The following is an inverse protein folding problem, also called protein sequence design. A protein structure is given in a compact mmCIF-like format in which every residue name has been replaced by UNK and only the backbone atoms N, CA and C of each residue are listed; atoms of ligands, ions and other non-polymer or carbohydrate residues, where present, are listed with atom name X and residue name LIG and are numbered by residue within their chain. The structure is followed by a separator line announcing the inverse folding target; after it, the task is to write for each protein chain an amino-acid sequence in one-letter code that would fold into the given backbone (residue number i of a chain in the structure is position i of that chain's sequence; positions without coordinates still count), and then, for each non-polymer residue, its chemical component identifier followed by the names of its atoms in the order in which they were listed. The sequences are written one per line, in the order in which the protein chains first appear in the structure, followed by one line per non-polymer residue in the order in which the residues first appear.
data_IF_742791044490
#
_entry.id   IF_742791044490
#
_cell.length_a   1.000
_cell.length_b   1.000
_cell.length_c   1.000
_cell.angle_alpha   90.00
_cell.angle_beta   90.00
_cell.angle_gamma   90.00
#
_symmetry.space_group_name_H-M   'P 1'
#
loop_
_entity.id
_entity.type
_entity.pdbx_description
1 polymer ?
#
# COMPACT_ATOMS: atom_id res chain seq x y z
N UNK A 1 6.05 27.24 -0.58
CA UNK A 1 4.87 27.75 -1.51
C UNK A 1 3.60 26.62 -1.69
N UNK A 2 4.00 25.60 -2.58
CA UNK A 2 3.13 24.80 -2.98
C UNK A 2 2.67 23.67 -1.99
N UNK A 3 3.41 23.52 -0.98
CA UNK A 3 2.77 22.54 0.01
C UNK A 3 1.73 23.21 1.05
N UNK A 4 2.38 24.49 1.00
CA UNK A 4 1.59 25.76 1.86
C UNK A 4 -0.01 25.70 1.57
N UNK A 5 -0.34 25.94 -0.29
CA UNK A 5 -1.59 25.86 -0.39
C UNK A 5 -2.03 24.47 -0.25
N UNK A 6 -1.38 23.23 -0.05
CA UNK A 6 -1.98 22.27 -0.41
C UNK A 6 -2.30 21.93 1.15
N UNK A 7 -1.71 22.29 2.00
CA UNK A 7 -2.16 22.36 3.29
C UNK A 7 -3.39 22.70 3.55
N UNK A 8 -3.44 24.47 3.29
CA UNK A 8 -4.70 24.75 3.65
C UNK A 8 -5.65 24.30 2.60
N UNK A 9 -5.51 23.87 1.28
CA UNK A 9 -6.60 23.19 1.06
C UNK A 9 -7.08 21.88 1.71
N UNK A 10 -6.43 20.85 2.70
CA UNK A 10 -6.68 19.99 2.87
C UNK A 10 -7.61 20.47 3.95
N UNK A 11 -7.29 21.58 5.41
CA UNK A 11 -7.99 22.10 6.24
C UNK A 11 -8.96 22.19 5.94
N UNK A 12 -9.72 22.50 4.68
CA UNK A 12 -11.30 22.53 4.78
C UNK A 12 -11.83 20.62 4.36
N UNK A 13 -11.08 20.18 4.50
CA UNK A 13 -11.43 18.81 4.42
C UNK A 13 -11.77 18.52 5.85
N UNK A 14 -10.56 18.37 6.66
CA UNK A 14 -10.58 17.64 7.93
C UNK A 14 -10.90 18.58 9.12
N UNK A 15 -10.51 20.29 8.92
CA UNK A 15 -10.49 21.08 9.84
C UNK A 15 -9.19 21.42 10.19
N UNK A 16 -8.49 22.47 10.30
CA UNK A 16 -7.19 22.90 10.94
C UNK A 16 -6.47 21.73 11.47
N UNK A 17 -7.20 21.67 13.04
CA UNK A 17 -6.21 21.03 13.92
C UNK A 17 -5.85 19.48 13.59
N UNK A 18 -6.70 19.31 13.15
CA UNK A 18 -6.94 17.46 12.49
C UNK A 18 -6.28 17.04 11.36
N UNK A 19 -5.77 17.99 10.81
CA UNK A 19 -4.83 17.48 9.10
C UNK A 19 -3.56 18.30 9.76
N UNK A 20 -3.20 19.42 10.86
CA UNK A 20 -2.02 19.16 11.26
C UNK A 20 -1.81 18.17 12.24
N UNK A 21 -2.79 17.41 12.85
CA UNK A 21 -2.10 16.40 13.40
C UNK A 21 -1.60 15.22 12.71
N UNK A 22 -2.43 14.78 11.48
CA UNK A 22 -2.15 13.64 11.02
C UNK A 22 -0.93 14.20 9.86
N UNK A 23 -0.74 15.69 9.72
CA UNK A 23 0.42 16.22 9.01
C UNK A 23 1.91 15.81 9.81
N UNK A 24 1.68 16.21 11.09
CA UNK A 24 2.92 15.98 12.10
C UNK A 24 3.33 14.71 12.63
N UNK A 25 2.05 13.67 12.46
CA UNK A 25 2.24 12.07 12.57
C UNK A 25 2.83 11.60 11.51
N UNK A 26 3.11 11.58 10.19
CA UNK A 26 3.44 11.30 8.98
C UNK A 26 4.86 12.11 9.14
N UNK A 27 5.26 13.18 9.46
CA UNK A 27 6.24 14.10 9.08
C UNK A 27 7.73 13.47 10.40
N UNK A 28 7.05 13.37 11.78
CA UNK A 28 7.70 12.64 12.64
C UNK A 28 8.30 11.42 12.60
N UNK A 29 7.25 10.33 12.24
CA UNK A 29 7.62 9.47 11.54
C UNK A 29 8.64 9.65 10.38
N UNK A 30 10.28 9.48 10.41
CA UNK A 30 11.04 9.30 9.27
C UNK A 30 10.87 8.00 8.42
N UNK A 31 9.66 7.59 8.43
CA UNK A 31 8.84 6.44 7.51
C UNK A 31 8.41 6.75 6.38
N UNK A 32 8.93 5.93 5.39
CA UNK A 32 8.24 5.78 3.88
C UNK A 32 7.21 5.62 3.99
N UNK A 33 5.71 6.16 3.32
CA UNK A 33 4.67 5.30 2.94
C UNK A 33 5.17 4.71 1.77
N UNK A 34 4.52 3.35 1.78
CA UNK A 34 4.40 2.25 0.26
C UNK A 34 3.41 2.47 0.33
N UNK A 35 3.30 3.05 -1.21
CA UNK A 35 2.04 2.96 -1.93
C UNK A 35 1.88 1.47 -2.95
N UNK A 36 0.94 0.95 -2.78
CA UNK A 36 0.53 -0.38 -3.58
C UNK A 36 -0.28 0.21 -5.14
N UNK A 37 -0.25 0.57 -6.13
CA UNK A 37 -1.24 0.81 -7.37
C UNK A 37 -1.20 -0.61 -8.58
N UNK A 38 -2.78 -0.61 -8.17
CA UNK A 38 -2.98 -1.65 -9.33
C UNK A 38 -2.82 -1.54 -10.92
N UNK A 39 -2.47 -1.99 -11.68
CA UNK A 39 -2.30 -1.96 -13.33
C UNK A 39 -3.43 -1.09 -13.68
N UNK A 40 -4.75 -1.81 -13.64
CA UNK A 40 -5.76 -1.02 -13.88
C UNK A 40 -6.08 -0.03 -13.72
N UNK A 41 -6.05 1.05 -12.40
CA UNK A 41 -5.92 2.04 -11.97
C UNK A 41 -4.77 3.19 -13.15
N UNK A 42 -3.68 2.47 -13.53
CA UNK A 42 -2.81 3.33 -14.20
C UNK A 42 -3.25 3.44 -15.66
N UNK A 43 -4.34 2.43 -16.52
CA UNK A 43 -5.14 1.87 -17.35
C UNK A 43 -6.22 3.11 -17.74
N UNK A 44 -6.61 3.19 -16.34
CA UNK A 44 -7.99 3.60 -16.56
C UNK A 44 -8.40 5.45 -15.79
N UNK A 45 -7.40 5.03 -14.80
CA UNK A 45 -7.68 6.54 -13.91
C UNK A 45 -6.53 7.42 -13.77
N UNK A 46 -5.64 7.07 -14.56
CA UNK A 46 -3.88 7.76 -14.56
C UNK A 46 -3.57 8.93 -14.23
N UNK A 47 -4.74 10.10 -14.52
CA UNK A 47 -4.31 11.21 -14.62
C UNK A 47 -4.88 11.67 -12.86
N UNK A 48 -5.82 10.75 -12.52
CA UNK A 48 -6.30 11.13 -10.49
C UNK A 48 -5.46 10.47 -10.01
N UNK A 49 -4.77 9.25 -10.36
CA UNK A 49 -3.73 8.64 -9.74
C UNK A 49 -2.75 9.33 -9.80
N UNK A 50 -2.25 10.06 -10.53
CA UNK A 50 -0.99 10.48 -10.51
C UNK A 50 -0.82 12.01 -9.78
N UNK A 51 -2.21 12.38 -9.85
CA UNK A 51 -2.57 13.49 -8.87
C UNK A 51 -2.38 13.20 -7.33
N UNK A 52 -2.72 12.02 -6.79
CA UNK A 52 -2.85 11.59 -5.46
C UNK A 52 -2.30 11.41 -5.19
N UNK A 53 -1.05 10.72 -5.91
CA UNK A 53 0.39 10.40 -5.30
C UNK A 53 1.25 11.97 -5.32
N UNK A 54 1.37 12.88 -6.59
CA UNK A 54 1.88 14.03 -6.19
C UNK A 54 1.27 14.62 -4.70
N UNK A 55 -0.17 14.51 -4.43
CA UNK A 55 -0.57 15.38 -3.27
C UNK A 55 0.24 14.87 -1.88
N UNK A 56 0.23 13.80 -2.27
CA UNK A 56 1.26 12.34 -1.16
C UNK A 56 2.80 13.09 -1.15
N UNK A 57 3.28 13.03 -2.77
CA UNK A 57 4.52 13.55 -2.10
C UNK A 57 5.06 15.10 -1.64
N UNK A 58 3.75 15.74 -2.24
CA UNK A 58 4.07 17.07 -1.67
C UNK A 58 4.24 17.78 -0.33
N UNK A 59 2.88 16.80 -0.06
CA UNK A 59 2.53 17.06 1.88
C UNK A 59 3.90 16.23 2.23
N UNK A 60 4.28 15.75 2.30
CA UNK A 60 5.92 15.31 2.90
C UNK A 60 5.47 13.92 3.41
N UNK A 61 4.73 12.79 2.87
CA UNK A 61 4.53 11.61 3.08
C UNK A 61 5.56 10.73 2.12
N UNK A 62 6.42 11.29 1.09
CA UNK A 62 7.76 10.65 0.39
C UNK A 62 7.32 9.28 -0.04
N UNK A 63 6.22 8.89 -0.63
CA UNK A 63 5.79 7.85 -0.93
C UNK A 63 6.97 6.98 -1.88
N UNK A 64 6.89 5.74 -1.79
CA UNK A 64 7.43 4.24 -2.78
C UNK A 64 6.43 4.04 -3.02
N UNK A 65 6.61 3.94 -4.46
CA UNK A 65 5.37 3.23 -5.46
C UNK A 65 5.13 2.11 -5.80
N UNK A 66 4.67 0.69 -5.66
CA UNK A 66 5.10 -0.34 -5.98
C UNK A 66 3.58 -0.50 -7.07
N UNK A 67 3.70 -0.92 -8.53
CA UNK A 67 2.97 -0.87 -9.39
C UNK A 67 2.65 -2.37 -9.64
N UNK A 68 1.15 -2.74 -9.87
CA UNK A 68 1.08 -3.86 -11.00
C UNK A 68 0.88 -3.61 -12.97
N UNK A 69 0.89 -4.85 -13.54
CA UNK A 69 0.57 -4.15 -14.77
C UNK A 69 -0.27 -5.64 -15.40
N UNK A 70 -1.31 -5.98 -14.74
CA UNK A 70 -1.69 -7.21 -14.67
C UNK A 70 -2.86 -7.08 -15.87
N UNK A 71 -3.65 -6.11 -16.18
CA UNK A 71 -4.77 -5.71 -17.27
C UNK A 71 -3.37 -6.24 -18.43
N UNK A 72 -2.51 -4.57 -18.44
CA UNK A 72 -1.67 -4.57 -19.57
C UNK A 72 -0.54 -5.89 -19.84
N UNK A 73 -0.45 -6.49 -19.04
CA UNK A 73 -0.13 -7.49 -19.08
C UNK A 73 -0.79 -8.82 -19.84
N UNK A 74 -1.82 -8.81 -19.27
CA UNK A 74 -2.66 -9.70 -20.07
C UNK A 74 -3.22 -9.45 -21.77
N UNK A 75 -3.00 -8.09 -22.20
CA UNK A 75 -3.39 -7.67 -23.81
C UNK A 75 -1.85 -7.49 -24.89
N UNK A 76 -0.74 -7.73 -23.80
CA UNK A 76 0.24 -7.98 -24.66
C UNK A 76 0.85 -9.32 -25.03
N UNK A 77 0.10 -10.24 -23.70
CA UNK A 77 -0.08 -11.67 -24.01
C UNK A 77 -0.81 -12.39 -25.09
N UNK A 78 -2.23 -11.77 -24.94
CA UNK A 78 -3.37 -11.99 -26.02
C UNK A 78 -2.69 -11.30 -27.47
N UNK A 79 -1.55 -9.81 -27.49
CA UNK A 79 -1.35 -9.63 -29.21
C UNK A 79 -0.36 -10.66 -29.37
N UNK A 80 0.62 -11.16 -28.64
CA UNK A 80 1.53 -11.85 -28.99
C UNK A 80 0.88 -13.60 -29.25
N UNK A 81 -0.49 -13.66 -29.28
CA UNK A 81 -0.86 -14.90 -29.10
C UNK A 81 -0.50 -16.09 -28.02
N UNK A 82 -0.32 -15.55 -26.82
CA UNK A 82 -0.05 -16.55 -25.79
C UNK A 82 -1.57 -16.44 -24.55
N UNK A 83 -1.89 -17.23 -24.63
CA UNK A 83 -3.11 -17.61 -23.56
C UNK A 83 -2.64 -17.29 -22.28
N UNK A 84 -3.29 -16.30 -21.22
CA UNK A 84 -2.93 -16.78 -19.80
C UNK A 84 -3.43 -17.58 -19.09
N UNK A 85 -2.37 -17.95 -17.93
CA UNK A 85 -2.67 -19.00 -17.72
C UNK A 85 -2.79 -18.64 -16.00
N UNK A 86 -3.71 -19.29 -15.37
CA UNK A 86 -3.49 -18.88 -13.34
C UNK A 86 -3.77 -20.13 -12.84
N UNK A 87 -2.66 -20.36 -11.89
CA UNK A 87 -2.48 -21.14 -10.94
C UNK A 87 -2.74 -20.41 -9.36
N UNK A 88 -3.45 -20.48 -8.64
CA UNK A 88 -4.44 -20.20 -6.92
C UNK A 88 -3.87 -18.54 -7.06
N UNK A 89 -4.40 -18.08 -8.35
CA UNK A 89 -4.74 -16.87 -8.37
C UNK A 89 -2.84 -15.83 -8.71
N UNK A 90 -2.13 -16.39 -8.71
CA UNK A 90 -0.61 -16.58 -9.34
C UNK A 90 -0.53 -16.60 -11.28
N UNK A 91 -0.51 -15.96 -12.01
CA UNK A 91 0.06 -15.99 -13.24
C UNK A 91 1.24 -16.62 -13.51
N UNK A 92 0.90 -17.83 -14.48
CA UNK A 92 2.20 -18.67 -14.28
C UNK A 92 3.04 -17.83 -15.63
N UNK A 93 3.95 -18.26 -14.95
CA UNK A 93 5.46 -17.45 -16.03
C UNK A 93 5.95 -18.10 -16.98
N UNK A 94 6.19 -18.74 -17.54
CA UNK A 94 7.19 -19.18 -18.65
C UNK A 94 8.07 -18.05 -19.37
N UNK A 95 9.41 -18.79 -19.72
CA UNK A 95 10.33 -17.60 -20.36
C UNK A 95 9.29 -16.35 -21.11
N UNK A 96 8.40 -16.53 -22.02
CA UNK A 96 7.69 -15.51 -23.25
C UNK A 96 6.88 -14.96 -22.25
N UNK A 97 6.25 -15.09 -21.17
CA UNK A 97 5.37 -14.35 -20.52
C UNK A 97 6.45 -13.22 -19.72
N UNK A 98 7.71 -13.60 -19.08
CA UNK A 98 8.68 -13.52 -18.40
C UNK A 98 9.01 -11.97 -19.39
N UNK A 99 9.35 -12.06 -20.41
CA UNK A 99 9.84 -11.34 -21.65
C UNK A 99 8.74 -10.66 -21.86
N UNK A 100 7.55 -10.36 -21.59
CA UNK A 100 6.13 -10.00 -21.92
C UNK A 100 6.07 -9.07 -20.66
N UNK A 101 6.00 -9.46 -19.43
CA UNK A 101 6.01 -9.14 -18.03
C UNK A 101 7.01 -7.97 -17.82
N UNK A 102 8.44 -7.96 -18.14
CA UNK A 102 9.58 -7.22 -17.86
C UNK A 102 9.60 -6.27 -19.20
N UNK A 103 9.06 -6.43 -20.21
CA UNK A 103 8.66 -5.23 -21.14
C UNK A 103 7.46 -4.09 -20.33
N UNK A 104 6.36 -4.85 -20.01
CA UNK A 104 4.95 -4.14 -19.51
C UNK A 104 5.43 -3.10 -18.50
N UNK A 105 5.73 -3.89 -17.35
CA UNK A 105 6.46 -2.81 -16.08
C UNK A 105 7.10 -2.03 -16.21
N UNK A 106 8.26 -2.36 -17.72
CA UNK A 106 8.91 -0.59 -17.89
C UNK A 106 8.18 -0.18 -18.66
N UNK A 107 7.05 -0.16 -19.21
CA UNK A 107 6.00 0.76 -20.56
C UNK A 107 5.35 1.68 -19.56
N UNK A 108 4.58 0.19 -18.38
CA UNK A 108 3.93 1.16 -17.34
C UNK A 108 4.76 1.83 -16.05
N UNK A 109 5.50 1.75 -15.86
CA UNK A 109 6.27 2.26 -15.07
C UNK A 109 6.93 3.74 -15.97
N UNK A 110 7.11 3.82 -16.89
CA UNK A 110 6.95 5.26 -17.49
C UNK A 110 6.05 5.70 -17.82
N UNK A 111 4.88 5.59 -18.45
CA UNK A 111 3.76 6.01 -17.94
C UNK A 111 3.49 6.95 -17.14
N UNK A 112 3.04 5.95 -15.91
CA UNK A 112 3.18 6.44 -14.31
C UNK A 112 4.25 7.37 -14.22
N UNK A 113 5.68 7.48 -14.49
CA UNK A 113 6.71 8.73 -14.07
C UNK A 113 6.07 9.75 -15.20
N UNK A 114 6.07 9.64 -16.45
CA UNK A 114 5.51 10.64 -17.58
C UNK A 114 4.47 11.57 -16.49
N UNK A 115 3.85 10.84 -16.00
CA UNK A 115 2.07 11.47 -15.31
C UNK A 115 2.82 12.49 -14.67
N UNK A 116 3.21 11.77 -13.20
CA UNK A 116 3.81 12.27 -12.10
C UNK A 116 5.15 13.62 -12.48
N UNK A 117 5.88 13.70 -13.37
CA UNK A 117 6.37 15.04 -13.88
C UNK A 117 5.95 15.86 -14.13
N UNK A 118 5.06 15.58 -15.23
CA UNK A 118 3.55 16.68 -15.45
C UNK A 118 3.39 17.30 -14.08
N UNK A 119 2.89 16.71 -13.11
CA UNK A 119 2.66 17.20 -11.91
C UNK A 119 3.57 17.84 -11.06
N UNK A 120 5.34 17.94 -11.32
CA UNK A 120 5.74 18.84 -10.54
C UNK A 120 6.82 17.36 -9.61
N UNK A 121 6.32 16.56 -9.93
CA UNK A 121 7.11 15.09 -9.25
C UNK A 121 8.35 14.43 -10.00
N UNK A 122 9.16 14.74 -9.88
CA UNK A 122 10.90 14.19 -9.85
C UNK A 122 10.51 12.95 -9.65
N UNK A 123 10.93 11.68 -10.27
CA UNK A 123 10.62 9.97 -10.14
C UNK A 123 11.80 9.64 -10.04
N UNK A 124 11.94 8.13 -9.57
CA UNK A 124 13.17 7.04 -9.79
C UNK A 124 12.28 5.43 -10.18
N UNK A 125 12.45 5.51 -11.55
CA UNK A 125 11.87 4.54 -11.71
C UNK A 125 13.13 2.94 -11.86
N UNK A 126 12.31 1.88 -11.19
CA UNK A 126 13.38 1.24 -10.93
C UNK A 126 12.91 -0.08 -11.18
N UNK A 127 13.09 -0.78 -12.61
CA UNK A 127 12.19 -2.24 -13.28
C UNK A 127 12.64 -3.62 -12.20
N UNK A 128 14.18 -3.42 -11.92
CA UNK A 128 14.74 -4.91 -11.54
C UNK A 128 15.69 -4.25 -10.46
N UNK A 129 16.44 -5.04 -9.41
CA UNK A 129 17.53 -5.12 -9.02
C UNK A 129 17.06 -4.69 -7.47
N UNK A 130 15.33 -4.14 -7.11
CA UNK A 130 15.29 -3.61 -5.53
C UNK A 130 14.93 -5.27 -4.91
N UNK A 131 14.87 -6.13 -5.69
CA UNK A 131 14.12 -7.50 -4.61
C UNK A 131 14.75 -8.61 -5.45
N UNK A 132 15.67 -9.22 -4.30
CA UNK A 132 16.11 -10.63 -4.40
C UNK A 132 15.30 -11.68 -4.10
N UNK A 133 15.28 -12.58 -5.27
CA UNK A 133 13.80 -13.92 -5.15
C UNK A 133 14.67 -15.05 -5.16
N UNK A 134 13.74 -16.04 -4.83
CA UNK A 134 14.16 -17.67 -5.42
C UNK A 134 12.80 -17.58 -6.32
N UNK A 135 12.94 -18.85 -7.08
CA UNK A 135 11.67 -19.61 -7.73
C UNK A 135 10.74 -19.74 -6.36
N UNK A 136 9.93 -19.86 -7.05
CA UNK A 136 8.87 -20.62 -5.99
C UNK A 136 8.66 -22.20 -6.09
N UNK A 137 8.34 -22.57 -4.75
CA UNK A 137 8.35 -24.12 -5.10
C UNK A 137 6.97 -24.62 -5.60
N UNK A 138 6.14 -23.77 -5.78
CA UNK A 138 4.91 -24.37 -6.06
C UNK A 138 4.83 -24.53 -7.66
N UNK A 139 4.71 -26.21 -7.42
CA UNK A 139 5.04 -26.55 -9.16
C UNK A 139 3.62 -25.95 -9.96
N UNK A 140 4.25 -25.53 -11.52
CA UNK A 140 3.46 -25.56 -12.18
C UNK A 140 3.59 -23.94 -12.44
N UNK A 141 3.95 -23.24 -11.89
CA UNK A 141 4.10 -21.64 -11.94
C UNK A 141 4.86 -20.99 -12.82
N UNK A 142 6.84 -21.74 -13.23
CA UNK A 142 7.53 -21.44 -13.87
C UNK A 142 8.17 -20.29 -13.09
N UNK A 143 8.48 -19.56 -14.27
CA UNK A 143 9.53 -18.35 -13.53
C UNK A 143 8.87 -17.10 -12.67
N UNK A 144 7.86 -17.70 -11.38
CA UNK A 144 7.35 -16.96 -10.42
C UNK A 144 8.24 -17.29 -9.09
N UNK A 145 8.81 -16.46 -9.00
CA UNK A 145 9.46 -15.54 -7.42
C UNK A 145 9.10 -15.47 -6.34
N UNK A 146 9.39 -16.05 -5.35
CA UNK A 146 9.42 -15.57 -3.65
C UNK A 146 10.41 -14.63 -3.59
N UNK A 147 10.26 -13.58 -2.57
CA UNK A 147 11.49 -12.45 -2.18
C UNK A 147 11.68 -12.84 -0.78
N UNK A 148 12.85 -13.05 -1.20
CA UNK A 148 14.12 -13.39 0.29
C UNK A 148 14.90 -11.93 0.56
N UNK A 149 14.94 -11.07 -0.15
CA UNK A 149 15.81 -9.77 0.44
C UNK A 149 15.17 -8.99 -0.50
N UNK A 150 16.08 -7.36 -0.05
CA UNK A 150 15.72 -6.50 -0.67
C UNK A 150 16.83 -5.14 -0.71
N UNK A 151 17.68 -5.08 -2.23
CA UNK A 151 18.12 -3.88 -2.18
C UNK A 151 17.63 -2.58 -2.10
N UNK A 152 18.23 -1.63 -0.90
CA UNK A 152 17.44 -0.49 -0.72
C UNK A 152 18.33 0.81 -0.98
N UNK A 153 19.58 0.51 -1.68
CA UNK A 153 20.11 1.73 -1.70
C UNK A 153 19.48 2.53 -2.77
N UNK A 154 19.02 2.28 -3.68
CA UNK A 154 18.42 2.99 -5.25
C UNK A 154 17.77 3.60 -4.09
N UNK A 155 16.60 3.10 -3.45
CA UNK A 155 15.75 3.61 -2.98
C UNK A 155 15.51 5.09 -2.36
N UNK A 156 16.91 4.55 -1.29
CA UNK A 156 17.37 5.42 -0.11
C UNK A 156 17.69 6.59 -0.47
N UNK A 157 18.67 6.95 -1.92
CA UNK A 157 19.08 7.53 -3.02
C UNK A 157 18.03 8.72 -3.39
N UNK A 158 17.39 7.88 -4.12
CA UNK A 158 15.97 8.73 -4.85
C UNK A 158 15.47 9.26 -3.64
N UNK A 159 15.22 9.23 -2.48
CA UNK A 159 14.38 9.31 -1.24
C UNK A 159 14.87 10.80 -0.90
N UNK A 160 16.60 10.51 -0.66
CA UNK A 160 17.04 11.69 -0.23
C UNK A 160 16.90 12.95 -1.08
N UNK A 161 17.07 12.55 -3.00
CA UNK A 161 16.98 13.35 -3.36
C UNK A 161 15.90 13.80 -4.04
N UNK A 162 14.68 14.01 -3.32
CA UNK A 162 13.36 14.35 -2.98
C UNK A 162 12.52 13.42 -4.64
N UNK A 163 13.06 12.42 -5.29
CA UNK A 163 12.58 11.64 -6.37
C UNK A 163 11.65 10.54 -5.52
N UNK A 164 10.59 10.17 -6.08
CA UNK A 164 9.02 9.81 -6.01
C UNK A 164 9.94 8.00 -6.66
N UNK A 165 10.64 6.83 -5.70
CA UNK A 165 10.49 5.72 -6.08
C UNK A 165 9.14 4.96 -6.70
N UNK A 166 9.59 5.13 -7.98
CA UNK A 166 8.60 4.05 -8.99
C UNK A 166 8.81 2.38 -9.10
N UNK A 167 8.31 1.35 -8.47
CA UNK A 167 9.57 0.09 -8.51
C UNK A 167 8.46 -0.99 -8.80
N UNK A 168 8.74 -2.06 -10.16
CA UNK A 168 7.66 -2.91 -10.58
C UNK A 168 8.60 -4.25 -9.51
N UNK A 169 7.47 -4.67 -10.04
CA UNK A 169 7.49 -6.43 -9.26
C UNK A 169 8.42 -7.09 -9.86
N UNK A 170 9.62 -7.29 -9.79
CA UNK A 170 10.32 -7.84 -10.88
C UNK A 170 12.04 -8.31 -9.70
N UNK A 171 11.66 -9.61 -9.23
CA UNK A 171 12.62 -10.04 -8.61
C UNK A 171 13.91 -10.88 -9.38
N UNK A 172 15.07 -10.42 -8.31
CA UNK A 172 16.59 -10.94 -9.41
C UNK A 172 16.89 -12.55 -8.28
N UNK A 173 17.23 -13.42 -8.82
CA UNK A 173 18.48 -14.45 -8.18
C UNK A 173 19.33 -14.07 -7.90
N UNK A 174 20.10 -14.99 -7.63
CA UNK A 174 21.59 -15.05 -7.11
C UNK A 174 22.15 -15.11 -8.30
N UNK A 175 21.97 -15.55 -9.39
CA UNK A 175 22.66 -15.80 -11.03
C UNK A 175 21.83 -14.69 -11.52
N UNK A 176 21.19 -14.07 -11.29
CA UNK A 176 20.61 -13.00 -12.53
C UNK A 176 19.37 -13.23 -13.27
N UNK A 177 19.27 -14.44 -12.80
CA UNK A 177 17.42 -14.94 -13.26
C UNK A 177 16.89 -13.60 -13.09
N UNK A 178 15.78 -13.01 -13.80
CA UNK A 178 14.77 -12.21 -13.53
C UNK A 178 13.04 -13.47 -13.46
N UNK A 179 12.54 -12.88 -12.24
CA UNK A 179 11.01 -13.66 -11.85
C UNK A 179 10.31 -12.62 -11.60
N UNK A 180 8.70 -13.14 -12.03
CA UNK A 180 7.58 -12.46 -11.85
C UNK A 180 7.50 -12.80 -10.90
N UNK A 181 7.19 -11.44 -9.76
CA UNK A 181 6.34 -11.34 -8.29
C UNK A 181 5.15 -10.67 -8.28
N UNK A 182 4.41 -11.06 -7.33
CA UNK A 182 3.12 -10.36 -7.31
C UNK A 182 3.24 -9.12 -6.55
N UNK A 183 2.76 -8.49 -7.29
CA UNK A 183 2.73 -6.68 -6.82
C UNK A 183 2.43 -6.77 -5.09
N UNK A 184 1.44 -7.57 -4.53
CA UNK A 184 0.91 -7.20 -3.05
C UNK A 184 1.88 -7.71 -2.32
N UNK A 185 2.75 -8.75 -3.11
CA UNK A 185 3.92 -9.44 -1.82
C UNK A 185 4.91 -8.59 -1.74
N UNK A 186 5.33 -7.50 -3.21
CA UNK A 186 6.45 -6.90 -2.99
C UNK A 186 5.99 -5.62 -2.22
N UNK A 187 4.80 -5.44 -2.22
CA UNK A 187 4.28 -4.10 -1.38
C UNK A 187 4.56 -4.70 -0.41
N UNK A 188 4.30 -5.96 0.30
CA UNK A 188 4.79 -6.37 1.65
C UNK A 188 6.16 -6.41 2.09
N UNK A 189 7.22 -6.79 1.51
CA UNK A 189 8.47 -6.87 1.54
C UNK A 189 9.62 -5.15 1.76
N UNK A 190 8.64 -3.99 0.89
CA UNK A 190 8.67 -3.17 0.55
C UNK A 190 8.57 -2.30 2.35
N UNK A 191 7.35 -2.80 2.67
CA UNK A 191 6.44 -1.87 3.74
C UNK A 191 7.72 -2.57 4.99
N UNK A 192 7.16 -4.25 5.03
CA UNK A 192 8.43 -4.73 6.28
C UNK A 192 9.69 -4.26 6.20
N UNK A 193 10.84 -4.01 4.92
CA UNK A 193 11.90 -3.71 5.15
C UNK A 193 11.95 -1.91 5.72
N UNK A 194 10.91 -1.42 5.47
CA UNK A 194 10.80 0.41 5.53
C UNK A 194 10.56 0.15 6.99
N UNK A 195 9.88 -0.73 7.55
CA UNK A 195 9.08 -0.89 8.82
C UNK A 195 7.78 0.53 8.77
N UNK A 196 7.43 0.35 7.70
CA UNK A 196 6.23 1.86 7.30
C UNK A 196 5.34 1.55 8.60
N UNK A 197 4.86 2.68 8.47
CA UNK A 197 3.81 3.03 9.57
C UNK A 197 2.80 3.13 9.23
N UNK A 198 2.24 3.62 7.34
CA UNK A 198 1.26 3.53 6.93
C UNK A 198 1.31 2.65 5.08
N UNK A 199 0.42 2.06 5.25
CA UNK A 199 0.77 1.28 3.88
C UNK A 199 -0.89 1.81 3.21
N UNK A 200 -0.44 2.06 1.35
CA UNK A 200 -1.92 2.29 0.83
C UNK A 200 -2.17 1.89 -0.08
N UNK A 201 -2.94 0.37 -0.40
CA UNK A 201 -3.60 0.14 -1.31
C UNK A 201 -4.77 1.14 -2.00
N UNK A 202 -4.46 1.93 -3.52
CA UNK A 202 -4.86 2.29 -4.57
C UNK A 202 -5.62 1.40 -5.16
N UNK A 203 -7.26 1.13 -5.45
CA UNK A 203 -8.63 0.67 -6.04
C UNK A 203 -9.13 1.09 -6.61
N UNK A 204 -9.48 0.41 -7.98
CA UNK A 204 -10.98 1.48 -8.03
C UNK A 204 -12.16 1.25 -7.16
N UNK A 205 -12.49 0.15 -6.16
CA UNK A 205 -13.30 0.22 -5.47
C UNK A 205 -13.69 0.90 -4.04
N UNK A 206 -12.14 1.95 -4.18
CA UNK A 206 -12.37 2.44 -3.13
C UNK A 206 -11.96 2.02 -1.42
N UNK A 207 -12.12 0.54 -1.66
CA UNK A 207 -12.27 0.32 -0.20
C UNK A 207 -12.87 -1.22 -0.20
N UNK A 208 -13.14 -1.62 0.98
CA UNK A 208 -13.49 -3.24 0.80
C UNK A 208 -15.15 -2.91 1.05
N UNK A 209 -15.66 -4.15 0.12
CA UNK A 209 -16.91 -3.81 -0.11
C UNK A 209 -17.88 -4.99 1.04
N UNK A 210 -19.22 -4.22 1.40
CA UNK A 210 -19.70 -5.43 1.87
C UNK A 210 -20.66 -6.24 1.01
N UNK A 211 -21.35 -7.10 1.08
CA UNK A 211 -22.30 -7.83 -0.05
C UNK A 211 -23.67 -6.70 -0.33
N UNK A 212 -23.54 -6.07 0.10
CA UNK A 212 -24.36 -4.89 -0.20
C UNK A 212 -23.70 -3.45 -1.34
N UNK A 213 -22.32 -3.37 -1.46
CA UNK A 213 -21.76 -2.71 -2.17
C UNK A 213 -21.09 -1.35 -1.33
N UNK A 214 -21.53 -1.46 -0.06
CA UNK A 214 -20.78 -0.47 0.49
C UNK A 214 -19.38 -1.18 1.21
N UNK A 215 -18.67 0.41 1.18
CA UNK A 215 -17.32 0.60 1.76
C UNK A 215 -17.65 0.06 3.32
N UNK A 216 -16.72 -1.11 3.49
CA UNK A 216 -16.17 -1.70 5.36
C UNK A 216 -15.47 -0.39 5.59
N UNK A 217 -15.58 0.60 6.52
CA UNK A 217 -14.73 1.78 6.84
C UNK A 217 -13.78 1.40 7.84
N UNK A 218 -13.67 0.16 8.67
CA UNK A 218 -12.38 -0.11 9.41
C UNK A 218 -12.57 -1.64 9.58
N UNK A 219 -11.47 -2.52 9.53
CA UNK A 219 -11.80 -4.10 9.66
C UNK A 219 -10.44 -3.98 10.78
N UNK A 220 -10.33 -4.51 11.78
CA UNK A 220 -9.75 -5.51 13.05
C UNK A 220 -9.38 -6.90 12.42
N UNK A 221 -7.86 -6.79 11.98
CA UNK A 221 -6.96 -8.40 11.58
C UNK A 221 -7.66 -9.67 12.76
N UNK A 222 -7.71 -9.15 14.11
CA UNK A 222 -7.90 -9.83 15.20
C UNK A 222 -9.34 -10.21 15.57
N UNK A 223 -10.08 -9.35 15.42
CA UNK A 223 -11.30 -9.32 15.85
C UNK A 223 -12.68 -10.05 14.88
N UNK A 224 -12.12 -8.88 13.39
CA UNK A 224 -13.47 -9.09 12.67
C UNK A 224 -13.33 -9.89 11.44
N UNK A 225 -11.63 -10.36 10.78
CA UNK A 225 -11.47 -11.12 9.91
C UNK A 225 -11.89 -12.34 9.38
N UNK A 226 -11.88 -13.21 11.06
CA UNK A 226 -12.10 -14.64 10.95
C UNK A 226 -13.85 -14.56 10.89
N UNK A 227 -14.23 -13.59 11.08
CA UNK A 227 -15.94 -14.06 11.27
C UNK A 227 -16.13 -13.42 9.83
N UNK A 228 -15.50 -11.97 9.24
CA UNK A 228 -15.98 -12.10 7.62
C UNK A 228 -15.74 -13.13 6.57
N UNK A 229 -14.75 -14.12 6.89
CA UNK A 229 -14.30 -15.06 5.91
C UNK A 229 -15.52 -16.05 6.10
N UNK A 230 -16.00 -16.22 7.90
CA UNK A 230 -16.84 -17.40 7.62
C UNK A 230 -18.10 -17.12 7.43
N UNK A 231 -18.79 -16.12 7.53
CA UNK A 231 -20.30 -15.35 7.42
C UNK A 231 -20.39 -14.80 5.92
N UNK A 232 -19.07 -15.09 4.81
CA UNK A 232 -19.48 -14.58 3.28
C UNK A 232 -19.42 -12.83 3.49
N UNK A 233 -19.10 -12.52 4.27
CA UNK A 233 -18.92 -10.95 4.32
C UNK A 233 -18.14 -10.57 3.10
N UNK A 234 -16.78 -11.05 3.13
CA UNK A 234 -15.78 -10.90 2.28
C UNK A 234 -15.56 -12.91 1.81
N UNK A 235 -15.39 -12.50 0.04
CA UNK A 235 -15.15 -13.53 -0.27
C UNK A 235 -13.80 -13.80 -1.39
N UNK A 236 -13.60 -14.52 -2.64
CA UNK A 236 -12.65 -14.47 -3.53
C UNK A 236 -11.65 -13.75 -3.29
N UNK A 237 -11.02 -13.08 -4.08
CA UNK A 237 -9.56 -12.47 -4.04
C UNK A 237 -9.40 -11.53 -2.95
N UNK A 238 -10.86 -11.03 -2.60
CA UNK A 238 -10.64 -10.51 -1.25
C UNK A 238 -10.11 -10.96 -0.10
N UNK A 239 -10.50 -11.69 -0.05
CA UNK A 239 -10.04 -12.95 1.08
C UNK A 239 -8.58 -13.01 1.03
N UNK A 240 -8.07 -13.39 -0.27
CA UNK A 240 -6.83 -13.50 -0.10
C UNK A 240 -6.34 -12.16 0.68
N UNK A 241 -6.70 -11.12 -0.16
CA UNK A 241 -6.05 -9.71 0.04
C UNK A 241 -5.71 -9.21 1.64
N UNK A 242 -7.05 -9.53 1.77
CA UNK A 242 -7.28 -9.21 3.64
C UNK A 242 -5.93 -10.10 4.56
N UNK A 243 -5.84 -11.85 3.98
CA UNK A 243 -5.12 -12.31 4.66
C UNK A 243 -3.84 -11.96 4.77
N UNK A 244 -2.99 -11.20 3.38
CA UNK A 244 -1.73 -10.69 3.03
C UNK A 244 -2.02 -9.61 3.92
N UNK A 245 -2.73 -8.55 3.90
CA UNK A 245 -2.59 -7.30 4.45
C UNK A 245 -2.61 -8.24 6.23
N UNK A 246 -3.46 -9.49 6.85
CA UNK A 246 -2.62 -9.45 8.25
C UNK A 246 -1.57 -9.70 8.59
N UNK A 247 -1.19 -10.63 7.59
CA UNK A 247 0.49 -11.55 7.61
C UNK A 247 1.24 -10.13 7.35
N UNK A 248 1.25 -8.85 6.46
CA UNK A 248 1.74 -7.61 6.77
C UNK A 248 2.14 -6.90 8.11
N UNK A 249 0.68 -7.12 8.58
CA UNK A 249 0.60 -5.83 9.76
C UNK A 249 0.74 -6.74 11.05
N UNK A 250 1.33 -7.99 10.81
CA UNK A 250 1.92 -8.77 11.99
C UNK A 250 3.30 -8.53 12.12
N UNK A 251 4.04 -8.30 10.92
CA UNK A 251 5.45 -8.37 10.78
C UNK A 251 5.81 -6.70 10.88
N UNK A 252 5.01 -5.71 11.03
CA UNK A 252 5.10 -3.99 11.61
C UNK A 252 4.78 -3.59 12.68
N UNK A 253 5.01 -2.65 13.07
CA UNK A 253 4.68 -2.07 14.52
C UNK A 253 2.98 -1.95 14.53
N UNK A 254 3.12 -2.29 16.02
CA UNK A 254 1.65 -2.19 16.46
C UNK A 254 0.72 -1.17 16.08
N UNK A 255 1.37 0.08 15.98
CA UNK A 255 0.89 1.54 15.24
C UNK A 255 0.47 1.57 14.20
N UNK A 256 1.35 0.69 12.95
CA UNK A 256 1.33 0.18 11.69
C UNK A 256 -0.21 0.37 11.16
N UNK A 257 -0.95 0.47 10.16
CA UNK A 257 -2.06 0.35 9.41
C UNK A 257 -1.97 0.72 7.86
N UNK A 258 -2.90 -0.25 7.23
CA UNK A 258 -3.03 -0.44 5.91
C UNK A 258 -4.54 0.67 5.66
N UNK A 259 -4.32 1.78 4.40
CA UNK A 259 -5.72 1.92 4.12
C UNK A 259 -5.72 0.99 2.81
N UNK A 260 -6.91 0.95 2.48
CA UNK A 260 -7.45 0.69 1.06
C UNK A 260 -8.77 1.26 0.72
N UNK A 261 -8.12 2.43 -0.17
CA UNK A 261 -8.77 3.85 -0.67
C UNK A 261 -8.97 3.86 -2.21
N UNK A 262 -9.35 4.70 -2.93
CA UNK A 262 -9.27 5.17 -4.44
C UNK A 262 -8.27 6.43 -4.21
N UNK A 263 -7.54 6.76 -5.86
CA UNK A 263 -6.69 8.24 -5.88
C UNK A 263 -8.23 9.22 -5.75
N UNK A 264 -9.61 9.54 -5.85
CA UNK A 264 -9.96 10.67 -5.80
C UNK A 264 -10.19 10.67 -4.42
N UNK A 265 -9.78 9.81 -3.25
CA UNK A 265 -10.17 9.82 -1.86
C UNK A 265 -9.16 9.52 -1.28
N UNK A 266 -8.11 9.43 -1.56
CA UNK A 266 -6.68 9.20 -0.60
C UNK A 266 -6.57 10.60 0.10
N UNK A 267 -6.58 11.98 0.13
CA UNK A 267 -6.60 12.54 0.93
C UNK A 267 -7.73 12.91 1.90
N UNK A 268 -9.12 12.56 1.80
CA UNK A 268 -9.85 12.34 2.99
C UNK A 268 -9.47 11.45 3.57
N UNK A 269 -8.83 10.24 3.00
CA UNK A 269 -8.77 8.70 3.71
C UNK A 269 -7.49 9.33 4.95
N UNK A 270 -6.71 9.78 4.27
CA UNK A 270 -5.54 10.15 5.84
C UNK A 270 -5.18 11.53 6.66
N UNK A 271 -6.13 12.14 6.21
CA UNK A 271 -6.43 12.98 6.68
C UNK A 271 -7.60 14.31 7.43
N UNK A 272 -8.31 12.82 7.98
CA UNK A 272 -9.64 13.09 8.23
C UNK A 272 -10.22 11.63 9.10
N UNK A 273 -10.71 11.68 10.21
CA UNK A 273 -10.88 10.92 10.91
C UNK A 273 -12.23 10.12 10.60
N UNK A 274 -13.15 10.14 10.12
CA UNK A 274 -13.73 10.21 8.87
C UNK A 274 -13.79 9.09 8.01
N UNK A 275 -12.58 9.08 7.18
CA UNK A 275 -12.11 8.31 6.47
C UNK A 275 -12.99 8.57 5.06
N UNK A 276 -12.41 7.82 4.03
CA UNK A 276 -13.15 7.31 2.81
C UNK A 276 -13.35 6.22 2.26
N UNK A 277 -12.41 5.39 2.71
CA UNK A 277 -11.39 3.86 2.30
C UNK A 277 -12.02 2.56 3.37
N UNK A 278 -11.22 1.84 3.40
CA UNK A 278 -11.02 0.83 4.63
C UNK A 278 -10.02 0.97 5.04
N UNK A 279 -9.68 1.51 6.22
CA UNK A 279 -8.73 1.27 7.22
C UNK A 279 -8.56 -0.14 8.01
N UNK A 280 -7.29 -0.95 7.77
CA UNK A 280 -7.34 -2.26 8.14
C UNK A 280 -6.06 -1.99 9.46
N UNK A 281 -6.65 -2.49 10.74
CA UNK A 281 -5.54 -2.59 11.69
C UNK A 281 -5.11 -3.71 12.05
N UNK A 282 -4.12 -5.03 12.91
CA UNK A 282 -4.08 -5.62 13.45
C UNK A 282 -4.96 -5.81 14.38
N UNK A 283 -5.33 -5.26 15.37
CA UNK A 283 -6.32 -4.50 16.39
C UNK A 283 -5.77 -4.20 17.89
N UNK A 284 -5.77 -4.19 19.01
CA UNK A 284 -5.37 -3.86 19.97
C UNK A 284 -6.34 -4.87 20.60
N UNK A 285 -5.55 -5.17 21.42
CA UNK A 285 -6.37 -6.85 22.78
C UNK A 285 -7.03 -5.97 23.70
N UNK A 286 -8.24 -6.36 23.61
CA UNK A 286 -9.21 -5.64 24.55
C UNK A 286 -8.87 -6.42 25.94
N UNK A 287 -8.28 -6.29 26.71
CA UNK A 287 -8.06 -6.53 27.91
C UNK A 287 -9.22 -5.97 29.31
N UNK A 288 -9.81 -6.82 29.69
CA UNK A 288 -11.17 -7.01 30.19
C UNK A 288 -10.61 -6.88 31.96
N UNK A 289 -10.44 -5.82 33.03
CA UNK A 289 -9.67 -5.70 33.96
C UNK A 289 -11.55 -5.66 34.45
N UNK A 290 -11.18 -6.83 35.84
CA UNK A 290 -12.14 -6.86 37.16
C UNK A 290 -11.92 -6.09 38.11
N UNK A 291 -11.97 -4.99 37.76
CA UNK A 291 -11.48 -3.43 39.15
C UNK A 291 -10.20 -3.13 38.69
N UNK A 292 -10.56 -1.62 39.69
CA UNK A 292 -9.00 -0.74 38.90
C UNK A 292 -7.95 -0.81 39.31
N UNK A 293 -7.65 -1.67 40.34
CA UNK A 293 -6.42 -2.10 40.76
C UNK A 293 -5.53 -2.78 39.86
N UNK A 294 -5.62 -2.96 38.76
CA UNK A 294 -4.16 -3.86 38.13
C UNK A 294 -4.75 -2.92 36.56
N UNK A 295 -5.19 -1.59 36.60
CA UNK A 295 -5.05 -0.38 35.31
C UNK A 295 -4.02 0.45 36.00
N UNK A 296 -3.26 0.21 34.50
CA UNK A 296 -1.77 1.20 34.51
C UNK A 296 -2.87 2.49 34.68
N UNK A 297 -2.58 3.64 35.80
CA UNK A 297 -3.16 4.72 35.76
C UNK A 297 -2.76 5.60 34.78
N UNK A 298 -1.07 5.61 35.13
CA UNK A 298 -0.35 6.68 33.98
C UNK A 298 -0.93 6.76 32.71
N UNK A 299 -1.06 5.30 32.02
CA UNK A 299 -1.19 4.97 30.52
C UNK A 299 -2.51 5.13 30.43
N UNK A 300 -3.83 5.22 31.36
CA UNK A 300 -4.67 5.00 31.10
C UNK A 300 -5.23 6.94 31.40
N UNK A 301 -4.72 7.19 32.00
CA UNK A 301 -4.52 8.56 32.26
C UNK A 301 -4.35 9.32 30.96
N UNK A 302 -3.12 9.06 29.99
CA UNK A 302 -2.65 9.24 29.36
C UNK A 302 -3.46 9.08 27.79
N UNK A 303 -4.03 8.16 27.52
CA UNK A 303 -5.40 7.48 26.55
C UNK A 303 -6.27 8.37 26.78
N UNK A 304 -7.02 8.47 28.10
CA UNK A 304 -7.91 9.46 28.22
C UNK A 304 -7.93 11.00 27.87
N UNK A 305 -6.26 11.68 27.89
CA UNK A 305 -6.19 12.55 27.54
C UNK A 305 -6.07 13.20 26.72
N UNK A 306 -5.73 11.63 25.56
CA UNK A 306 -5.89 12.02 24.48
C UNK A 306 -6.68 11.84 23.33
N UNK A 307 -7.75 11.21 24.03
CA UNK A 307 -8.92 11.31 23.46
C UNK A 307 -9.98 11.78 23.70
N UNK A 308 -10.02 13.04 24.81
CA UNK A 308 -10.75 14.00 24.35
C UNK A 308 -10.00 15.13 25.00
N UNK A 309 -8.86 15.22 24.46
CA UNK A 309 -8.12 16.41 24.69
C UNK A 309 -7.78 17.27 25.65
N UNK A 310 -8.15 16.96 26.78
CA UNK A 310 -8.26 17.31 27.91
C UNK A 310 -7.39 16.84 29.17
N UNK A 311 -6.76 17.97 29.42
CA UNK A 311 -6.24 17.28 31.13
C UNK A 311 -6.60 16.89 31.73
N UNK A 312 -6.76 15.42 32.42
CA UNK A 312 -7.68 15.15 33.59
C UNK A 312 -6.74 15.72 34.95
N UNK A 313 -7.64 16.82 35.57
CA UNK A 313 -7.52 17.22 37.01
C UNK A 313 -7.38 15.97 37.93
N UNK A 314 -6.56 15.60 38.74
CA UNK A 314 -6.71 14.93 39.87
C UNK A 314 -8.00 15.14 40.92
#
# INVERSE_FOLDING_TARGET
MLRDIVVNLLHNLGGRSEVDRYLSEYAEGKRCTVVKVGGGLIQDDLEELASALALLHHVGLRPVVIHGAGPQLTAEMESAGIEPEWHDGLRVTTPKVLVAATKVFGEVGTELADALEAKGVRTRRLTNGVFHATPTETPGLGLVGEITGLDGEAIATAIERDRMPIIAPIGTTEDGQLLNVNADTAARAMATWRRSQKVIFLTPTGGILNPHGKVIPAVNCEQDLDEMLLNGTINGGMSRKLIEIRDLLSELDVDASVSITSPAKVARELFTHQGSGTLVRMGTPIVDFKGGAQLDQAKTTTLLERSFGKTLKD
#
